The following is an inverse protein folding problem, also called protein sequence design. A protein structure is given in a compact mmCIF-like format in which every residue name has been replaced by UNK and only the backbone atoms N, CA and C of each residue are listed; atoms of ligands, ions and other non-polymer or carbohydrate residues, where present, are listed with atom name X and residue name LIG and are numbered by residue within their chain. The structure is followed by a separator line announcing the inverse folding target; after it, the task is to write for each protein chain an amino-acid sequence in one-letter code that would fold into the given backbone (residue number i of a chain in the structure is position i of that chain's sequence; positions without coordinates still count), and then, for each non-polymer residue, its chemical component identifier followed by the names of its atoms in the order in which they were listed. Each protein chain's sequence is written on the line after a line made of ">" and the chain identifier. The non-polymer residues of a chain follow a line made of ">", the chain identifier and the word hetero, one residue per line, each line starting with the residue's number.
data_IF_642909697876
#
_entry.id   IF_642909697876
#
_cell.length_a   1.000
_cell.length_b   1.000
_cell.length_c   1.000
_cell.angle_alpha   90.00
_cell.angle_beta   90.00
_cell.angle_gamma   90.00
#
_symmetry.space_group_name_H-M   'P 1'
#
loop_
_entity.id
_entity.type
_entity.pdbx_description
1 polymer ?
#
# COMPACT_ATOMS: atom_id res chain seq x y z
N UNK A 1 5.09 37.70 9.21
CA UNK A 1 5.66 35.91 9.27
C UNK A 1 4.69 34.97 8.91
N UNK A 2 4.28 34.68 7.54
CA UNK A 2 3.46 34.07 6.58
C UNK A 2 3.92 32.75 6.92
N UNK A 3 2.52 31.71 7.46
CA UNK A 3 2.86 30.66 7.72
C UNK A 3 2.82 29.65 6.21
N UNK A 4 3.82 28.71 5.70
CA UNK A 4 3.50 28.33 4.43
C UNK A 4 2.82 26.88 4.89
N UNK A 5 1.79 27.18 4.93
CA UNK A 5 0.67 25.87 5.29
C UNK A 5 -0.06 25.55 3.91
N UNK A 6 0.73 24.50 3.47
CA UNK A 6 0.02 23.11 2.65
C UNK A 6 -0.47 23.53 1.14
N UNK A 7 1.00 23.75 0.85
CA UNK A 7 0.56 23.58 -0.86
C UNK A 7 0.80 22.94 -1.76
N UNK A 8 1.22 21.46 -0.81
CA UNK A 8 1.48 19.97 -1.43
C UNK A 8 0.20 19.42 -2.23
N UNK A 9 -1.23 19.59 -1.97
CA UNK A 9 -2.11 19.16 -2.48
C UNK A 9 -2.32 19.48 -4.29
N UNK A 10 -1.81 20.52 -4.33
CA UNK A 10 -1.78 21.20 -6.25
C UNK A 10 -0.86 20.23 -6.31
N UNK A 11 -0.26 20.28 -6.01
CA UNK A 11 1.10 19.24 -6.91
C UNK A 11 0.89 18.03 -7.05
N UNK A 12 0.08 17.42 -5.99
CA UNK A 12 -0.02 16.00 -5.97
C UNK A 12 -1.15 15.71 -7.24
N UNK A 13 -2.57 16.91 -7.13
CA UNK A 13 -3.27 16.84 -7.74
C UNK A 13 -2.85 16.75 -9.50
N UNK A 14 -1.94 17.74 -9.61
CA UNK A 14 -1.72 18.00 -10.68
C UNK A 14 -0.66 16.52 -11.39
N UNK A 15 0.17 16.40 -10.52
CA UNK A 15 1.21 14.72 -10.68
C UNK A 15 0.27 13.60 -10.84
N UNK A 16 -1.18 13.68 -10.03
CA UNK A 16 -1.50 12.12 -10.20
C UNK A 16 -2.53 12.05 -11.33
N UNK A 17 -3.39 13.92 -11.80
CA UNK A 17 -4.24 13.74 -13.24
C UNK A 17 -2.99 13.62 -14.31
N UNK A 18 -2.03 13.74 -14.70
CA UNK A 18 -1.17 13.69 -15.58
C UNK A 18 -0.50 12.43 -16.12
N UNK A 19 -0.33 11.50 -14.63
CA UNK A 19 -0.07 10.42 -15.02
C UNK A 19 -0.47 8.85 -14.44
N UNK A 20 -1.90 9.30 -14.52
CA UNK A 20 -2.91 8.27 -14.00
C UNK A 20 -3.18 7.36 -16.11
N UNK A 21 -3.58 6.54 -16.10
CA UNK A 21 -4.11 5.94 -17.52
C UNK A 21 -5.31 6.28 -17.45
N UNK A 22 -5.31 6.69 -18.73
CA UNK A 22 -6.77 7.55 -19.90
C UNK A 22 -7.72 6.61 -19.98
N UNK A 23 -9.18 6.77 -19.90
CA UNK A 23 -10.20 6.12 -20.33
C UNK A 23 -11.11 7.39 -20.82
N UNK A 24 -11.51 7.41 -22.04
CA UNK A 24 -12.73 8.44 -22.33
C UNK A 24 -12.38 9.73 -21.83
N UNK A 25 -12.67 9.91 -20.62
CA UNK A 25 -12.87 11.28 -19.90
C UNK A 25 -11.73 10.93 -18.55
N UNK A 26 -12.34 9.55 -18.22
CA UNK A 26 -12.00 9.12 -16.83
C UNK A 26 -10.56 8.78 -16.69
N UNK A 27 -9.90 8.28 -15.42
CA UNK A 27 -8.85 7.54 -15.05
C UNK A 27 -9.22 5.81 -15.08
N UNK A 28 -8.38 5.33 -15.85
CA UNK A 28 -8.64 3.88 -15.75
C UNK A 28 -7.40 3.06 -14.18
N UNK A 29 -7.96 2.48 -13.81
CA UNK A 29 -6.89 1.83 -12.68
C UNK A 29 -6.15 0.85 -13.33
N UNK A 30 -6.95 0.54 -14.77
CA UNK A 30 -5.83 -1.13 -15.14
C UNK A 30 -6.20 -2.29 -14.25
N UNK A 31 -6.50 -2.37 -13.64
CA UNK A 31 -6.52 -3.32 -11.88
C UNK A 31 -4.71 -3.40 -11.71
N UNK A 32 -4.20 -2.22 -11.33
CA UNK A 32 -2.97 -2.26 -10.96
C UNK A 32 -2.90 -1.09 -9.59
N UNK A 33 -2.10 -1.46 -8.91
CA UNK A 33 -2.45 -1.22 -7.70
C UNK A 33 -2.13 0.33 -7.40
N UNK A 34 -0.47 0.29 -8.32
CA UNK A 34 -0.08 1.96 -8.00
C UNK A 34 -1.45 2.85 -8.84
N UNK A 35 -2.18 2.91 -9.54
CA UNK A 35 -3.43 3.63 -10.57
C UNK A 35 -4.07 3.47 -9.99
N UNK A 36 -4.88 1.87 -8.44
CA UNK A 36 -6.04 2.31 -7.87
C UNK A 36 -5.83 3.45 -6.87
N UNK A 37 -4.79 3.00 -6.06
CA UNK A 37 -4.33 4.21 -4.96
C UNK A 37 -4.26 5.54 -5.68
N UNK A 38 -3.44 5.76 -6.73
CA UNK A 38 -3.81 7.10 -7.42
C UNK A 38 -4.90 7.21 -7.61
N UNK A 39 -6.48 6.82 -8.19
CA UNK A 39 -7.36 6.98 -8.62
C UNK A 39 -7.91 7.60 -6.96
N UNK A 40 -7.82 6.54 -6.13
CA UNK A 40 -8.73 6.40 -4.80
C UNK A 40 -7.83 7.98 -4.37
N UNK A 41 -6.79 8.55 -4.53
CA UNK A 41 -6.26 9.72 -4.41
C UNK A 41 -6.52 11.23 -4.99
N UNK A 42 -7.07 10.25 -5.94
CA UNK A 42 -8.08 11.93 -6.53
C UNK A 42 -9.61 11.97 -5.78
N UNK A 43 -9.69 10.98 -5.85
CA UNK A 43 -11.00 10.72 -5.23
C UNK A 43 -11.37 11.70 -3.62
N UNK A 44 -10.61 11.04 -2.50
CA UNK A 44 -9.90 11.80 -1.59
C UNK A 44 -10.00 12.91 -1.35
N UNK A 45 -9.22 13.61 -2.79
CA UNK A 45 -8.63 14.80 -2.59
C UNK A 45 -9.62 15.97 -3.30
N UNK A 46 -11.00 15.49 -3.32
CA UNK A 46 -12.36 15.89 -4.07
C UNK A 46 -12.15 16.12 -5.67
N UNK A 47 -11.44 15.76 -5.81
CA UNK A 47 -10.27 15.93 -7.43
C UNK A 47 -11.66 14.94 -8.18
N UNK A 48 -12.14 13.56 -7.93
CA UNK A 48 -12.83 12.92 -8.59
C UNK A 48 -13.73 11.81 -8.29
N UNK A 49 -14.62 11.34 -9.27
CA UNK A 49 -15.82 10.38 -8.24
C UNK A 49 -15.47 8.94 -9.06
N UNK A 50 -15.50 8.18 -7.43
CA UNK A 50 -14.72 6.87 -7.90
C UNK A 50 -15.87 6.40 -9.54
N UNK A 51 -15.35 5.48 -9.93
CA UNK A 51 -16.44 4.47 -11.04
C UNK A 51 -15.43 3.08 -10.88
N UNK A 52 -16.35 2.30 -11.28
CA UNK A 52 -16.49 0.66 -11.77
C UNK A 52 -14.69 0.96 -12.30
N UNK A 53 -13.59 0.75 -11.62
CA UNK A 53 -12.26 0.52 -13.10
C UNK A 53 -11.37 1.80 -12.92
N UNK A 54 -12.45 2.77 -12.32
CA UNK A 54 -11.04 4.11 -11.77
C UNK A 54 -11.72 5.24 -11.28
N UNK A 55 -11.40 6.51 -12.13
CA UNK A 55 -12.48 7.66 -11.44
C UNK A 55 -12.49 8.49 -12.51
N UNK A 56 -13.74 9.28 -12.60
CA UNK A 56 -14.40 10.13 -13.10
C UNK A 56 -13.71 12.03 -12.48
N UNK A 57 -13.07 12.87 -13.21
CA UNK A 57 -13.00 13.91 -12.73
C UNK A 57 -14.67 14.63 -12.78
N UNK A 58 -14.57 15.72 -11.25
CA UNK A 58 -15.71 16.39 -11.30
C UNK A 58 -15.56 17.23 -11.67
N UNK A 59 -16.78 17.84 -12.15
CA UNK A 59 -17.07 19.15 -12.63
C UNK A 59 -16.72 20.73 -12.19
N UNK A 60 -17.20 20.16 -10.99
CA UNK A 60 -16.34 21.50 -9.52
C UNK A 60 -15.61 20.63 -8.72
N UNK A 61 -14.40 20.79 -9.13
CA UNK A 61 -13.29 19.93 -7.92
C UNK A 61 -13.29 20.71 -6.74
N UNK A 62 -12.80 20.79 -5.78
CA UNK A 62 -12.85 21.01 -4.21
C UNK A 62 -11.94 20.18 -3.53
N UNK A 63 -11.46 21.03 -2.60
CA UNK A 63 -10.39 19.67 -1.65
C UNK A 63 -11.55 19.64 -0.56
N UNK A 64 -11.43 18.67 0.02
CA UNK A 64 -12.52 18.44 1.39
C UNK A 64 -11.83 19.39 2.23
N UNK A 65 -12.70 19.44 3.01
CA UNK A 65 -12.10 20.33 4.41
C UNK A 65 -11.38 19.16 5.47
N UNK A 66 -11.02 18.18 5.63
CA UNK A 66 -10.62 17.38 5.63
C UNK A 66 -9.30 16.31 5.21
N UNK A 67 -8.14 17.15 4.86
CA UNK A 67 -7.10 15.65 3.46
C UNK A 67 -7.01 14.55 3.78
N UNK A 68 -6.87 13.68 3.12
CA UNK A 68 -6.43 12.64 3.60
C UNK A 68 -5.34 12.68 4.12
N UNK A 69 -4.65 11.95 4.81
CA UNK A 69 -3.36 11.31 5.61
C UNK A 69 -2.28 11.37 4.90
N UNK A 70 -1.57 12.51 4.69
CA UNK A 70 -0.70 13.29 3.93
C UNK A 70 0.68 11.65 3.86
N UNK A 71 0.88 10.85 4.85
CA UNK A 71 1.87 9.62 4.48
C UNK A 71 1.54 8.72 3.22
N UNK A 72 -0.18 8.50 3.59
CA UNK A 72 -0.80 7.32 1.85
C UNK A 72 -0.81 8.26 1.26
N UNK A 73 -1.06 9.77 0.78
CA UNK A 73 -0.66 10.28 -0.45
C UNK A 73 0.53 10.60 -0.80
N UNK A 74 1.70 10.05 -0.22
CA UNK A 74 2.66 9.75 0.30
C UNK A 74 3.18 8.70 -1.19
N UNK A 75 2.74 7.28 -0.21
CA UNK A 75 2.42 6.33 -0.91
C UNK A 75 1.82 6.09 -2.37
N UNK A 76 0.54 6.94 -2.49
CA UNK A 76 0.03 6.74 -4.15
C UNK A 76 0.79 7.74 -5.07
N UNK A 77 1.54 8.69 -4.57
CA UNK A 77 2.83 9.44 -5.45
C UNK A 77 3.58 8.58 -5.85
N UNK A 78 4.36 7.79 -4.95
CA UNK A 78 5.89 7.33 -5.22
C UNK A 78 5.43 5.59 -6.00
N UNK A 79 4.53 5.15 -5.43
CA UNK A 79 4.25 4.11 -6.10
C UNK A 79 3.35 4.35 -7.85
N UNK A 80 2.72 5.57 -8.19
CA UNK A 80 2.68 5.62 -9.33
C UNK A 80 3.73 6.33 -10.20
N UNK A 81 4.49 7.42 -9.21
CA UNK A 81 5.80 7.47 -10.11
C UNK A 81 6.65 6.13 -10.49
N UNK A 82 6.78 5.45 -9.59
CA UNK A 82 7.89 3.83 -10.13
C UNK A 82 6.82 3.36 -11.14
N UNK A 83 5.93 3.25 -11.23
CA UNK A 83 5.04 2.41 -11.61
C UNK A 83 5.14 2.92 -13.00
N UNK A 84 5.38 4.72 -13.12
CA UNK A 84 5.26 5.11 -14.55
C UNK A 84 7.13 5.01 -14.95
N UNK A 85 8.24 4.80 -14.11
CA UNK A 85 9.83 4.95 -14.32
C UNK A 85 9.77 6.10 -14.48
N UNK A 86 8.60 7.08 -13.61
CA UNK A 86 9.65 8.41 -13.35
C UNK A 86 10.19 8.53 -11.85
N UNK A 87 10.15 7.31 -11.29
CA UNK A 87 10.88 7.19 -9.83
C UNK A 87 11.90 5.91 -10.16
N UNK A 88 13.26 5.67 -9.94
CA UNK A 88 13.81 4.51 -9.38
C UNK A 88 14.70 4.52 -8.45
N UNK A 89 14.40 3.13 -7.49
CA UNK A 89 15.44 3.64 -6.45
C UNK A 89 16.59 2.07 -6.81
N UNK A 90 17.91 2.59 -6.51
CA UNK A 90 19.29 2.07 -6.49
C UNK A 90 19.74 1.80 -5.45
N UNK A 91 20.57 0.41 -5.36
CA UNK A 91 21.92 0.30 -4.20
C UNK A 91 22.67 1.56 -4.36
N UNK A 92 23.64 2.00 -2.87
CA UNK A 92 24.54 2.45 -3.04
C UNK A 92 25.71 1.12 -3.71
N UNK A 93 26.41 1.92 -5.08
CA UNK A 93 27.31 0.80 -5.22
C UNK A 93 27.30 0.03 -6.40
N UNK A 94 25.90 0.55 -6.79
CA UNK A 94 25.43 0.05 -8.77
C UNK A 94 26.17 0.95 -9.53
N UNK A 95 26.82 0.75 -10.09
CA UNK A 95 27.49 1.31 -11.33
C UNK A 95 26.72 2.74 -11.74
N UNK A 96 26.87 3.98 -11.26
CA UNK A 96 26.40 4.74 -11.51
C UNK A 96 26.72 5.36 -12.95
N UNK A 97 28.10 4.86 -13.28
CA UNK A 97 28.47 5.27 -14.93
C UNK A 97 28.02 4.87 -16.39
N UNK A 98 26.92 4.07 -16.27
CA UNK A 98 26.88 2.99 -17.84
C UNK A 98 26.01 3.47 -18.44
N UNK A 99 25.13 4.48 -17.62
CA UNK A 99 23.43 5.28 -18.32
C UNK A 99 23.35 6.24 -18.38
N UNK A 100 24.56 7.45 -18.44
CA UNK A 100 25.04 8.98 -17.74
C UNK A 100 24.05 9.48 -19.28
N UNK A 101 24.73 8.68 -20.34
CA UNK A 101 24.43 9.66 -22.06
C UNK A 101 23.21 10.08 -22.24
N UNK A 102 21.88 9.46 -21.57
CA UNK A 102 20.70 9.09 -22.36
C UNK A 102 19.59 9.58 -20.41
N UNK A 103 20.14 9.64 -19.01
CA UNK A 103 19.34 9.88 -17.98
C UNK A 103 18.86 11.78 -17.93
N UNK A 104 17.86 12.08 -17.99
CA UNK A 104 17.42 13.25 -17.46
C UNK A 104 16.79 13.60 -16.55
N UNK A 105 16.88 12.65 -15.95
CA UNK A 105 16.61 12.71 -13.67
C UNK A 105 17.41 13.08 -12.73
N UNK A 106 16.95 13.48 -12.11
CA UNK A 106 17.76 14.35 -11.16
C UNK A 106 17.78 13.61 -9.75
N UNK A 107 19.26 12.84 -9.63
CA UNK A 107 19.39 12.18 -7.89
C UNK A 107 18.74 12.61 -7.10
N UNK A 108 18.25 11.87 -6.22
CA UNK A 108 17.49 12.23 -4.94
C UNK A 108 18.70 11.28 -4.01
N UNK A 109 19.43 11.69 -3.17
CA UNK A 109 20.80 10.83 -2.42
C UNK A 109 19.96 10.78 -1.48
N UNK A 110 20.39 9.12 -1.01
CA UNK A 110 20.10 8.20 0.63
C UNK A 110 20.32 9.14 1.29
N UNK A 111 18.84 9.06 2.26
CA UNK A 111 18.35 9.60 3.15
C UNK A 111 19.84 9.55 4.33
N UNK A 112 19.26 10.92 4.75
CA UNK A 112 20.30 10.90 6.21
C UNK A 112 19.84 9.56 7.28
N UNK A 113 21.07 9.11 7.45
CA UNK A 113 20.79 7.75 8.26
C UNK A 113 20.00 8.51 9.83
N UNK A 114 19.16 8.09 9.71
CA UNK A 114 18.28 8.27 11.26
C UNK A 114 18.33 6.93 11.55
N UNK A 115 17.98 6.86 12.72
CA UNK A 115 17.90 5.69 13.69
C UNK A 115 16.81 4.75 13.41
N UNK A 116 15.71 5.11 12.83
CA UNK A 116 14.94 3.64 12.28
C UNK A 116 15.43 3.18 11.17
N UNK A 117 16.38 4.30 10.41
CA UNK A 117 16.80 3.21 9.04
C UNK A 117 18.16 3.02 9.09
N UNK A 118 18.79 3.13 10.45
CA UNK A 118 20.22 2.58 11.09
C UNK A 118 20.28 1.14 10.33
N UNK A 119 18.92 0.56 11.01
CA UNK A 119 19.27 -1.18 10.58
C UNK A 119 18.82 -2.15 9.04
N UNK A 120 18.54 -0.87 8.24
CA UNK A 120 17.69 -1.27 7.14
C UNK A 120 19.18 -0.80 5.92
N UNK A 121 19.22 -1.21 4.83
CA UNK A 121 19.86 -0.65 3.99
C UNK A 121 18.79 0.30 2.91
N UNK A 122 19.48 1.41 2.88
CA UNK A 122 18.51 2.54 1.94
C UNK A 122 19.80 3.04 0.96
N UNK A 123 19.52 3.24 -0.29
CA UNK A 123 19.76 3.29 -1.54
C UNK A 123 19.33 5.02 -1.87
N UNK A 124 19.74 5.63 -3.00
CA UNK A 124 19.65 6.37 -3.88
C UNK A 124 18.38 5.84 -4.81
N UNK A 125 17.59 7.32 -5.35
CA UNK A 125 16.94 7.34 -6.44
C UNK A 125 17.09 8.06 -7.44
N UNK A 126 16.61 7.85 -8.55
CA UNK A 126 16.48 8.91 -9.39
C UNK A 126 15.16 8.94 -9.92
N UNK A 127 14.72 10.69 -9.85
CA UNK A 127 13.52 10.73 -10.10
C UNK A 127 13.76 11.98 -11.50
N UNK A 128 12.32 11.89 -12.15
CA UNK A 128 12.50 12.50 -13.65
C UNK A 128 11.72 14.10 -12.74
N UNK A 129 11.77 14.89 -13.62
CA UNK A 129 11.63 16.51 -13.50
C UNK A 129 10.26 16.53 -12.90
N UNK A 130 9.44 15.82 -12.91
CA UNK A 130 7.91 15.59 -12.61
C UNK A 130 7.46 15.04 -11.33
N UNK A 131 8.21 13.90 -11.13
CA UNK A 131 8.47 13.44 -9.81
C UNK A 131 9.24 13.86 -8.81
N UNK A 132 10.25 14.31 -8.95
CA UNK A 132 11.33 15.72 -8.38
C UNK A 132 10.50 16.68 -7.98
N UNK A 133 9.54 16.97 -9.09
CA UNK A 133 9.08 18.92 -8.11
C UNK A 133 7.43 17.97 -7.04
N UNK A 134 7.09 16.83 -7.63
CA UNK A 134 5.95 16.30 -6.59
C UNK A 134 7.10 15.77 -5.38
N UNK A 135 7.73 15.39 -5.33
CA UNK A 135 8.52 14.66 -4.12
C UNK A 135 8.88 16.44 -3.52
N UNK A 136 9.38 16.96 -3.93
CA UNK A 136 9.99 18.21 -3.22
C UNK A 136 8.36 19.06 -2.62
N UNK A 137 7.24 19.19 -2.84
CA UNK A 137 6.40 19.95 -2.93
C UNK A 137 5.59 19.31 -1.83
N UNK A 138 5.55 17.71 -1.59
CA UNK A 138 5.10 16.77 -0.27
C UNK A 138 6.51 17.00 0.61
N UNK A 139 7.70 17.77 0.12
CA UNK A 139 8.93 18.02 1.25
C UNK A 139 9.09 16.32 1.19
N UNK A 140 8.81 15.55 0.62
CA UNK A 140 10.00 14.19 1.09
C UNK A 140 11.38 14.31 0.99
N UNK A 141 11.79 15.57 -0.31
CA UNK A 141 13.43 15.69 -0.44
C UNK A 141 13.41 17.31 0.06
N UNK A 142 14.78 17.41 0.48
CA UNK A 142 15.43 18.81 0.39
C UNK A 142 15.86 19.71 -0.79
N UNK A 143 16.05 20.84 -0.64
CA UNK A 143 16.49 21.71 -1.85
C UNK A 143 17.92 21.48 -2.61
N UNK A 144 17.85 20.37 -1.79
CA UNK A 144 19.82 19.56 -2.33
C UNK A 144 19.61 18.31 -2.85
N UNK A 145 17.82 17.90 -3.17
CA UNK A 145 17.33 16.31 -3.50
C UNK A 145 18.23 15.19 -2.36
N UNK A 146 17.92 15.84 -0.96
CA UNK A 146 17.62 14.21 -0.66
C UNK A 146 16.55 14.00 0.42
N UNK A 147 16.49 12.96 1.00
CA UNK A 147 15.50 12.30 1.89
C UNK A 147 15.46 13.08 2.78
N UNK A 148 14.35 13.37 3.28
CA UNK A 148 14.15 14.39 4.78
C UNK A 148 13.97 13.48 5.74
N UNK A 149 14.37 13.57 7.00
CA UNK A 149 13.30 13.04 7.94
C UNK A 149 12.04 12.18 8.04
N UNK A 150 11.54 13.33 7.53
CA UNK A 150 9.89 13.02 7.40
C UNK A 150 9.47 11.89 6.69
N UNK A 151 10.29 11.71 5.71
CA UNK A 151 10.04 10.48 4.74
C UNK A 151 10.05 9.23 5.20
N UNK A 152 10.71 9.17 6.34
CA UNK A 152 11.47 7.68 6.51
C UNK A 152 10.26 6.94 7.49
N UNK A 153 9.26 7.19 7.80
CA UNK A 153 7.80 6.33 7.60
C UNK A 153 7.50 6.24 6.29
N UNK A 154 7.49 7.08 5.57
CA UNK A 154 7.04 6.49 4.81
C UNK A 154 7.86 5.68 3.42
N UNK A 155 9.26 5.87 3.52
CA UNK A 155 10.01 4.85 2.83
C UNK A 155 10.01 3.69 3.72
N UNK A 156 9.89 3.46 5.24
CA UNK A 156 9.19 2.40 5.92
C UNK A 156 8.10 1.50 5.25
N UNK A 157 7.16 2.14 4.72
CA UNK A 157 5.77 1.72 4.00
C UNK A 157 6.08 1.19 2.96
N UNK A 158 6.92 2.37 1.90
CA UNK A 158 6.79 1.69 0.66
C UNK A 158 7.94 0.69 0.36
N UNK A 159 9.16 0.44 1.13
CA UNK A 159 10.19 -0.38 1.26
C UNK A 159 10.86 -0.76 0.08
N UNK A 160 11.24 -0.11 -1.02
CA UNK A 160 11.41 -0.15 -2.58
C UNK A 160 12.28 -1.59 -2.68
N UNK A 161 12.30 -2.51 -3.60
CA UNK A 161 12.55 -3.56 -3.97
C UNK A 161 14.01 -3.74 -3.95
N UNK A 162 14.44 -2.51 -4.70
CA UNK A 162 15.56 -2.37 -5.14
C UNK A 162 16.63 -2.54 -3.45
N UNK A 163 15.92 -2.00 -2.51
CA UNK A 163 16.56 -1.16 -1.13
C UNK A 163 16.79 -2.64 -0.44
N UNK A 164 16.10 -3.48 -0.78
CA UNK A 164 16.05 -4.88 0.27
C UNK A 164 15.97 -4.63 1.77
N UNK A 165 14.71 -3.50 1.71
CA UNK A 165 14.69 -3.24 3.15
C UNK A 165 14.34 -3.98 4.01
N UNK A 166 14.45 -4.52 5.45
CA UNK A 166 13.89 -5.70 6.41
C UNK A 166 13.82 -4.79 7.87
N UNK A 167 12.56 -4.63 8.20
CA UNK A 167 12.20 -3.52 9.04
C UNK A 167 11.96 -5.12 10.42
N UNK A 168 12.12 -5.92 10.32
CA UNK A 168 11.97 -7.11 11.36
C UNK A 168 12.61 -7.15 12.59
N UNK A 169 14.26 -6.63 12.25
CA UNK A 169 15.12 -6.79 13.55
C UNK A 169 15.24 -5.24 13.69
N UNK A 170 14.32 -4.24 13.35
CA UNK A 170 14.14 -3.10 14.18
C UNK A 170 14.13 -3.28 15.25
N UNK A 171 14.54 -2.60 16.66
CA UNK A 171 14.00 -2.09 17.73
C UNK A 171 12.94 -1.55 17.56
N UNK A 172 12.46 -0.46 16.73
CA UNK A 172 11.46 0.29 16.89
C UNK A 172 10.23 -0.67 16.52
N UNK A 173 10.29 -0.79 15.27
CA UNK A 173 9.28 -1.98 14.82
C UNK A 173 9.63 -3.17 16.13
N UNK A 174 9.80 -4.00 16.45
CA UNK A 174 9.57 -4.87 17.53
C UNK A 174 8.64 -4.03 18.76
N UNK A 175 9.54 -2.71 19.16
CA UNK A 175 8.92 -2.13 19.98
C UNK A 175 7.10 -1.72 19.73
N UNK A 176 6.74 -1.14 17.96
CA UNK A 176 5.58 -1.22 17.84
C UNK A 176 4.42 -2.09 17.67
N UNK A 177 4.99 -3.66 17.45
CA UNK A 177 4.29 -5.25 17.59
C UNK A 177 4.13 -5.27 18.90
N UNK A 178 5.12 -4.82 19.85
CA UNK A 178 4.58 -5.33 21.48
C UNK A 178 3.21 -4.32 21.76
N UNK A 179 3.92 -2.96 21.52
CA UNK A 179 2.62 -1.87 21.49
C UNK A 179 1.55 -2.48 20.95
N UNK A 180 1.28 -2.97 19.63
CA UNK A 180 -0.04 -3.54 18.63
C UNK A 180 -0.72 -4.69 19.68
N UNK A 181 0.11 -5.55 20.24
CA UNK A 181 -0.43 -6.51 20.84
C UNK A 181 -0.88 -6.05 21.69
N UNK A 182 -0.58 -5.19 23.17
CA UNK A 182 -0.85 -5.11 23.78
C UNK A 182 -2.12 -4.12 24.65
N UNK A 183 -2.07 -3.36 23.10
CA UNK A 183 -2.77 -2.11 23.54
C UNK A 183 -4.25 -2.27 21.91
N UNK A 184 -4.00 -3.36 21.71
CA UNK A 184 -5.24 -4.19 20.78
C UNK A 184 -7.13 -3.72 20.93
N UNK A 185 -7.33 -2.75 20.50
CA UNK A 185 -8.79 -2.51 20.62
C UNK A 185 -9.67 -4.21 20.50
N UNK A 186 -10.73 -3.89 21.60
CA UNK A 186 -10.83 -5.72 21.60
C UNK A 186 -12.22 -6.23 20.78
N UNK A 187 -12.68 -5.41 19.32
CA UNK A 187 -13.10 -5.36 18.19
C UNK A 187 -12.33 -5.89 17.54
N UNK A 188 -11.35 -5.29 17.36
CA UNK A 188 -10.03 -5.69 16.11
C UNK A 188 -9.42 -7.09 16.72
N UNK A 189 -9.09 -7.46 18.25
CA UNK A 189 -8.85 -8.50 18.83
C UNK A 189 -10.29 -10.03 18.26
N UNK A 190 -11.62 -9.43 18.62
CA UNK A 190 -12.56 -10.16 18.16
C UNK A 190 -12.55 -10.51 16.67
N UNK A 191 -12.15 -9.36 15.66
CA UNK A 191 -12.02 -9.81 14.50
C UNK A 191 -10.71 -10.60 13.84
N UNK A 192 -9.87 -10.79 14.79
CA UNK A 192 -8.59 -11.11 14.33
C UNK A 192 -8.96 -12.73 14.31
N UNK A 193 -9.51 -12.75 15.40
CA UNK A 193 -9.71 -14.39 16.52
C UNK A 193 -10.91 -15.14 16.17
N UNK A 194 -11.64 -14.32 15.17
CA UNK A 194 -12.90 -15.10 13.99
C UNK A 194 -12.16 -15.43 12.96
N UNK A 195 -10.83 -14.59 12.32
CA UNK A 195 -10.57 -14.44 11.10
C UNK A 195 -9.22 -15.92 11.05
N UNK A 196 -8.57 -16.05 11.87
CA UNK A 196 -8.28 -16.93 12.16
C UNK A 196 -8.39 -18.21 12.53
N UNK A 197 -9.71 -18.68 13.03
CA UNK A 197 -10.73 -19.93 12.61
C UNK A 197 -11.27 -20.42 11.92
N UNK A 198 -10.59 -21.36 10.92
CA UNK A 198 -11.55 -21.75 9.76
C UNK A 198 -12.00 -23.05 10.19
N UNK A 199 -13.96 -23.50 10.03
CA UNK A 199 -14.63 -24.46 11.16
C UNK A 199 -14.70 -24.87 10.02
N UNK A 200 -15.05 -26.52 10.01
CA UNK A 200 -15.69 -27.28 8.83
C UNK A 200 -17.15 -26.58 7.94
N UNK A 201 -17.54 -25.84 8.76
CA UNK A 201 -19.01 -25.18 7.97
C UNK A 201 -18.58 -24.13 7.04
N UNK A 202 -16.96 -23.26 7.19
CA UNK A 202 -16.69 -22.67 6.33
C UNK A 202 -16.44 -23.37 5.33
N UNK A 203 -15.52 -24.51 5.58
CA UNK A 203 -14.83 -25.45 4.27
C UNK A 203 -15.74 -25.97 3.63
N UNK A 204 -17.14 -26.61 4.22
CA UNK A 204 -18.31 -27.34 3.34
C UNK A 204 -18.77 -25.73 2.19
N UNK A 205 -18.89 -25.01 3.23
CA UNK A 205 -19.25 -23.33 2.38
C UNK A 205 -18.93 -22.73 1.47
N UNK A 206 -17.49 -22.94 1.57
CA UNK A 206 -16.48 -22.96 0.40
C UNK A 206 -16.40 -23.57 -0.50
N UNK A 207 -16.95 -25.29 0.04
CA UNK A 207 -16.77 -26.15 -1.46
C UNK A 207 -17.95 -26.08 -2.19
N UNK A 208 -19.20 -25.88 -1.50
CA UNK A 208 -20.75 -25.55 -2.23
C UNK A 208 -20.87 -24.15 -3.20
N UNK A 209 -20.01 -22.98 -2.57
CA UNK A 209 -19.74 -21.88 -3.56
C UNK A 209 -18.91 -22.01 -5.01
N UNK A 210 -17.97 -22.64 -4.61
CA UNK A 210 -17.09 -23.33 -5.71
C UNK A 210 -17.46 -23.90 -6.71
N UNK A 211 -18.34 -25.58 -6.16
CA UNK A 211 -19.27 -26.03 -7.41
C UNK A 211 -20.25 -25.50 -7.50
N UNK A 212 -20.65 -24.34 -7.02
CA UNK A 212 -22.24 -23.21 -7.82
C UNK A 212 -21.51 -22.56 -8.93
N UNK A 213 -20.44 -22.23 -8.62
CA UNK A 213 -19.32 -21.38 -9.56
C UNK A 213 -19.43 -22.39 -10.69
N UNK A 214 -18.69 -22.99 -10.41
CA UNK A 214 -18.37 -24.14 -11.75
C UNK A 214 -19.61 -24.57 -12.71
N UNK A 215 -21.05 -24.48 -11.95
CA UNK A 215 -21.89 -25.14 -12.80
C UNK A 215 -22.08 -24.02 -13.67
N UNK A 216 -22.34 -22.58 -13.31
CA UNK A 216 -22.51 -21.51 -13.63
C UNK A 216 -21.69 -20.96 -14.98
N UNK A 217 -20.50 -21.78 -14.86
CA UNK A 217 -19.50 -21.73 -15.84
C UNK A 217 -19.83 -22.94 -17.31
N UNK A 218 -19.79 -23.43 -16.70
CA UNK A 218 -20.70 -24.55 -17.71
C UNK A 218 -21.82 -24.35 -17.99
N UNK A 219 -23.07 -23.52 -17.79
CA UNK A 219 -24.19 -22.81 -18.33
C UNK A 219 -23.92 -21.77 -19.43
N UNK A 220 -22.74 -20.82 -19.12
CA UNK A 220 -22.65 -19.90 -19.99
C UNK A 220 -21.20 -20.29 -20.96
N UNK A 221 -20.34 -21.61 -20.40
CA UNK A 221 -19.54 -22.01 -22.01
C UNK A 221 -19.41 -23.67 -22.32
N UNK A 222 -20.74 -24.18 -21.97
CA UNK A 222 -20.98 -25.37 -22.24
C UNK A 222 -20.87 -26.65 -21.59
N UNK A 223 -21.00 -27.16 -22.10
CA UNK A 223 -20.53 -28.51 -20.62
C UNK A 223 -19.20 -29.44 -21.11
N UNK A 224 -18.64 -29.12 -22.42
CA UNK A 224 -17.05 -29.40 -22.56
C UNK A 224 -16.34 -28.52 -22.43
N UNK A 225 -16.74 -27.50 -21.74
CA UNK A 225 -15.86 -26.34 -20.66
C UNK A 225 -15.07 -26.92 -19.79
N UNK A 226 -13.51 -26.44 -19.79
CA UNK A 226 -12.01 -27.47 -19.40
C UNK A 226 -12.36 -26.69 -18.21
N UNK A 227 -12.83 -26.90 -17.12
CA UNK A 227 -13.31 -26.50 -15.77
C UNK A 227 -12.19 -27.17 -15.19
N UNK A 228 -11.85 -26.66 -13.94
CA UNK A 228 -10.49 -27.86 -13.08
C UNK A 228 -11.80 -28.54 -12.23
N UNK A 229 -10.13 -29.60 -11.90
CA UNK A 229 -11.21 -30.61 -11.01
C UNK A 229 -12.21 -29.90 -9.53
N UNK A 230 -12.75 -30.85 -8.96
CA UNK A 230 -13.76 -30.58 -8.11
C UNK A 230 -13.05 -30.53 -6.94
N UNK A 231 -13.60 -29.13 -6.16
CA UNK A 231 -12.19 -28.60 -4.86
C UNK A 231 -12.11 -29.68 -3.93
N UNK A 232 -11.10 -30.43 -3.65
CA UNK A 232 -10.99 -31.17 -2.07
C UNK A 232 -11.39 -29.92 -0.89
N UNK A 233 -11.76 -30.89 0.29
CA UNK A 233 -11.96 -30.30 1.97
C UNK A 233 -10.55 -29.38 2.29
N UNK A 234 -9.30 -30.09 1.82
CA UNK A 234 -7.93 -29.69 1.92
C UNK A 234 -8.00 -28.42 1.13
N UNK A 235 -7.95 -28.68 0.01
CA UNK A 235 -7.75 -27.37 -0.65
C UNK A 235 -8.51 -26.07 -0.94
N UNK A 236 -9.99 -26.96 -0.10
CA UNK A 236 -10.80 -25.56 0.63
C UNK A 236 -10.06 -24.71 1.69
N UNK A 237 -9.50 -25.32 2.55
CA UNK A 237 -9.00 -24.95 3.59
C UNK A 237 -7.59 -24.10 3.75
N UNK A 238 -6.78 -24.72 2.30
CA UNK A 238 -5.83 -23.63 1.57
C UNK A 238 -6.17 -22.34 1.39
N UNK A 239 -7.41 -22.73 0.52
CA UNK A 239 -7.94 -21.47 -0.30
C UNK A 239 -8.87 -20.05 0.80
N UNK A 240 -9.54 -21.04 1.76
CA UNK A 240 -9.99 -20.05 2.73
C UNK A 240 -8.80 -20.03 3.73
N UNK A 241 -7.50 -20.16 3.92
CA UNK A 241 -6.32 -19.90 4.36
C UNK A 241 -5.62 -18.74 3.81
N UNK A 242 -5.75 -18.55 2.64
CA UNK A 242 -5.01 -17.27 1.67
C UNK A 242 -6.47 -16.19 2.03
N UNK A 243 -7.32 -16.28 1.98
CA UNK A 243 -8.83 -15.84 1.80
C UNK A 243 -8.72 -14.64 2.71
N UNK A 244 -8.36 -15.25 3.99
CA UNK A 244 -8.15 -15.13 5.35
C UNK A 244 -6.98 -14.02 6.03
N UNK A 245 -6.15 -14.33 5.24
CA UNK A 245 -4.40 -14.02 5.56
C UNK A 245 -5.00 -11.97 4.59
N UNK A 246 -5.50 -12.44 3.77
CA UNK A 246 -5.85 -11.27 2.50
C UNK A 246 -7.10 -10.16 3.33
N UNK A 247 -8.01 -10.98 3.93
CA UNK A 247 -8.81 -10.25 5.09
C UNK A 247 -7.97 -9.59 6.28
N UNK A 248 -7.29 -10.65 7.46
CA UNK A 248 -6.44 -9.77 8.22
C UNK A 248 -5.31 -8.63 7.34
N UNK A 249 -4.71 -8.87 6.24
CA UNK A 249 -3.98 -7.41 5.92
C UNK A 249 -4.52 -6.43 5.78
N UNK A 250 -6.34 -6.61 5.46
CA UNK A 250 -6.79 -5.35 5.16
C UNK A 250 -7.35 -4.88 6.53
N UNK A 251 -7.40 -5.37 7.66
CA UNK A 251 -7.27 -4.67 9.32
C UNK A 251 -6.12 -4.17 9.33
N UNK A 252 -4.72 -4.24 8.91
CA UNK A 252 -3.90 -3.70 9.09
C UNK A 252 -3.13 -2.88 8.41
N UNK A 253 -3.85 -2.30 6.64
CA UNK A 253 -4.22 -1.46 5.96
C UNK A 253 -4.61 -0.47 6.23
N UNK A 254 -5.87 -0.82 6.95
CA UNK A 254 -7.15 0.53 7.20
C UNK A 254 -6.72 0.86 8.88
N UNK A 255 -6.46 0.18 9.50
CA UNK A 255 -6.28 0.60 11.17
C UNK A 255 -4.98 0.50 12.14
N UNK A 256 -4.00 0.52 11.22
CA UNK A 256 -3.00 0.78 11.94
C UNK A 256 -1.52 1.52 11.32
N UNK A 257 -0.75 2.38 12.02
CA UNK A 257 0.24 2.89 11.48
C UNK A 257 1.17 2.96 12.41
N UNK A 258 2.73 2.80 12.14
CA UNK A 258 3.52 2.81 12.65
C UNK A 258 4.02 4.07 13.93
N UNK A 259 3.53 5.48 13.60
CA UNK A 259 3.57 6.34 14.77
C UNK A 259 2.38 6.15 15.70
N UNK A 260 1.48 5.52 15.25
CA UNK A 260 0.39 5.44 15.84
C UNK A 260 -0.36 4.64 16.64
N UNK A 261 -0.12 3.19 16.11
CA UNK A 261 -0.45 2.20 16.18
C UNK A 261 -1.55 2.26 16.06
N UNK A 262 -3.22 1.85 16.26
CA UNK A 262 -3.90 1.24 16.20
C UNK A 262 -4.76 3.07 16.31
N UNK A 263 -5.38 3.13 14.99
CA UNK A 263 -6.16 4.24 14.40
C UNK A 263 -7.40 4.29 14.89
N UNK A 264 -7.87 5.52 15.83
CA UNK A 264 -8.95 5.65 15.94
C UNK A 264 -10.34 6.32 15.17
N UNK A 265 -11.30 6.27 15.32
CA UNK A 265 -12.24 6.33 14.16
C UNK A 265 -12.32 7.34 13.48
N UNK A 266 -11.87 8.76 14.03
CA UNK A 266 -11.59 9.83 12.98
C UNK A 266 -10.08 9.93 12.10
N UNK A 267 -9.27 9.51 12.31
CA UNK A 267 -7.88 8.97 11.49
C UNK A 267 -7.98 7.93 10.43
N UNK A 268 -9.06 7.41 10.80
CA UNK A 268 -9.56 6.09 9.96
C UNK A 268 -10.26 6.74 8.81
N UNK A 269 -10.71 7.82 8.89
CA UNK A 269 -11.74 8.73 7.62
C UNK A 269 -10.96 8.80 6.88
N UNK A 270 -9.38 9.54 7.05
CA UNK A 270 -8.59 10.11 6.45
C UNK A 270 -7.93 8.71 5.51
N UNK A 271 -7.80 8.16 6.18
CA UNK A 271 -7.10 7.21 5.22
C UNK A 271 -7.42 6.45 4.00
N UNK A 272 -5.92 6.05 3.19
CA UNK A 272 -6.14 5.76 1.84
C UNK A 272 -6.52 4.12 1.94
N UNK A 273 -7.20 3.49 1.19
CA UNK A 273 -7.11 2.26 1.50
C UNK A 273 -5.46 1.49 0.82
N UNK A 274 -4.48 2.10 1.43
CA UNK A 274 -2.82 1.27 0.90
C UNK A 274 -2.46 -0.12 1.26
N UNK A 275 -3.50 -1.14 0.02
CA UNK A 275 -3.61 -2.19 0.17
C UNK A 275 -2.56 -2.65 -0.28
N UNK A 276 -1.75 -3.86 -0.43
CA UNK A 276 0.13 -4.45 -0.28
C UNK A 276 1.10 -3.76 0.72
N UNK A 277 0.70 -2.96 1.19
CA UNK A 277 1.46 -2.51 2.22
C UNK A 277 2.57 -2.90 2.77
N UNK A 278 3.86 -2.85 2.50
CA UNK A 278 4.56 -3.90 3.15
C UNK A 278 4.81 -3.94 4.69
N UNK A 279 4.62 -3.06 5.11
CA UNK A 279 4.90 -2.74 6.54
C UNK A 279 4.02 -3.42 7.05
N UNK A 280 2.23 -2.85 6.89
CA UNK A 280 1.20 -3.04 7.69
C UNK A 280 1.23 -4.46 7.44
N UNK A 281 2.29 -5.54 6.01
CA UNK A 281 2.23 -6.56 5.82
C UNK A 281 3.04 -7.50 7.52
N UNK A 282 4.16 -6.81 7.08
CA UNK A 282 5.01 -6.73 8.67
C UNK A 282 4.58 -7.70 9.43
N UNK A 283 4.02 -6.24 9.70
CA UNK A 283 3.16 -5.79 11.39
C UNK A 283 2.04 -6.72 11.72
N UNK A 284 1.32 -7.15 10.52
CA UNK A 284 0.12 -8.74 11.12
C UNK A 284 0.99 -9.73 11.14
N UNK A 285 1.92 -9.86 10.37
CA UNK A 285 2.61 -11.50 10.32
C UNK A 285 3.28 -11.30 11.71
N UNK A 286 3.60 -10.63 12.58
CA UNK A 286 4.41 -10.18 13.38
C UNK A 286 3.37 -10.54 14.73
N UNK A 287 2.44 -9.36 14.64
CA UNK A 287 1.24 -9.73 15.78
C UNK A 287 0.57 -10.51 16.08
N UNK A 288 0.46 -11.74 14.53
CA UNK A 288 0.04 -13.04 14.75
C UNK A 288 0.89 -13.95 14.83
N UNK A 289 2.17 -13.87 14.92
CA UNK A 289 3.04 -15.12 15.65
C UNK A 289 3.01 -14.96 16.58
N UNK A 290 2.68 -13.84 17.56
CA UNK A 290 2.69 -13.18 18.86
C UNK A 290 1.44 -14.24 19.44
N UNK A 291 0.00 -13.75 18.55
CA UNK A 291 -0.92 -14.13 19.66
C UNK A 291 -1.33 -15.28 19.25
N UNK A 292 -1.27 -16.00 17.93
CA UNK A 292 -1.62 -17.60 17.68
C UNK A 292 -0.15 -18.21 17.11
N UNK A 293 1.05 -18.57 18.00
CA UNK A 293 2.06 -19.35 17.42
C UNK A 293 1.40 -20.41 16.76
N UNK A 294 0.45 -21.18 17.27
CA UNK A 294 0.15 -22.64 16.27
C UNK A 294 -0.13 -22.47 15.23
N UNK A 295 -0.74 -21.43 15.19
CA UNK A 295 -1.53 -21.06 13.66
C UNK A 295 -0.39 -20.43 13.11
N UNK A 296 0.68 -20.80 12.11
CA UNK A 296 1.79 -20.39 11.35
C UNK A 296 1.39 -19.91 9.85
N UNK A 297 0.05 -20.65 9.60
CA UNK A 297 -0.42 -20.41 8.16
C UNK A 297 -0.97 -19.02 7.79
N UNK A 298 -1.40 -18.20 9.40
CA UNK A 298 -1.73 -16.95 9.00
C UNK A 298 -0.50 -15.65 9.46
N UNK A 299 0.59 -16.06 9.70
CA UNK A 299 1.27 -15.56 10.17
C UNK A 299 3.01 -15.06 8.85
N UNK A 300 2.61 -16.39 7.63
CA UNK A 300 2.92 -16.19 6.48
C UNK A 300 2.70 -15.17 5.77
#
# INVERSE_FOLDING_TARGET
>A
MGSVTEAWPTAVIAFLAENLPRRGAGRDHMSSTAYQIGCEALVALGQATEVTGGAVPRKAPELPERLPRWEDVCIAVLWLAEQQGKLTYRMPGDDWDSDRAHSQGTIIGAPTRSDMLRSCTVGFAEADPEAHAVLAGLGLIDGSSRWKDKAEPVLWRVQPQAWHMDVSNNEKFAAAVEAAVNRMPSDIRAEIDRLVRITRADVEAHMRQHEAATENLKLQHGPKARLGKPITPERAENSLGFIRRNDLDWIFFRRWRLAEGWLASEARERTLDIFHDPLAIQMRRSVLSELHPDLPVFSK
#
